data_IF_675837252334
#
_entry.id   IF_675837252334
#
_cell.length_a   1.000
_cell.length_b   1.000
_cell.length_c   1.000
_cell.angle_alpha   90.00
_cell.angle_beta   90.00
_cell.angle_gamma   90.00
#
_symmetry.space_group_name_H-M   'P 1'
#
loop_
_entity.id
_entity.type
_entity.pdbx_description
1 polymer ?
#
# COMPACT_ATOMS: atom_id res chain seq x y z
N UNK A 1 -16.47 8.67 9.51
CA UNK A 1 -14.91 8.39 9.68
C UNK A 1 -14.23 8.46 8.76
N UNK A 2 -13.47 9.55 8.88
CA UNK A 2 -12.76 10.10 7.54
C UNK A 2 -11.53 9.27 7.02
N UNK A 3 -10.71 8.68 6.02
CA UNK A 3 -9.66 8.38 5.55
C UNK A 3 -8.49 9.66 5.94
N UNK A 4 -7.70 8.74 6.88
CA UNK A 4 -6.19 9.51 7.30
C UNK A 4 -4.91 9.59 6.34
N UNK A 5 -5.48 9.11 5.24
CA UNK A 5 -4.66 9.53 4.04
C UNK A 5 -3.92 10.91 3.32
N UNK A 6 -3.29 11.57 4.18
CA UNK A 6 -2.64 12.89 3.75
C UNK A 6 -1.42 12.56 3.27
N UNK A 7 -1.68 13.61 2.29
CA UNK A 7 -0.11 13.53 0.79
C UNK A 7 0.71 14.64 1.89
N UNK A 8 1.50 14.01 1.96
CA UNK A 8 2.76 14.74 2.34
C UNK A 8 3.20 16.23 2.42
N UNK A 9 2.53 16.82 1.00
CA UNK A 9 2.72 17.92 0.16
C UNK A 9 3.10 18.83 0.97
N UNK A 10 2.01 18.70 1.88
CA UNK A 10 1.33 20.49 2.17
C UNK A 10 2.06 20.17 3.53
N UNK A 11 2.63 19.45 4.02
CA UNK A 11 3.85 19.52 4.94
C UNK A 11 4.70 19.72 5.10
N UNK A 12 5.53 19.79 3.68
CA UNK A 12 7.03 19.36 3.40
C UNK A 12 7.57 20.48 2.63
N UNK A 13 6.22 20.98 1.79
CA UNK A 13 7.03 22.31 1.26
C UNK A 13 5.82 23.44 1.15
N UNK A 14 5.10 23.40 1.92
CA UNK A 14 3.87 24.53 2.30
C UNK A 14 4.03 25.18 3.62
N UNK A 15 3.10 26.50 3.94
CA UNK A 15 2.95 26.92 5.13
C UNK A 15 1.13 27.27 4.91
N UNK A 16 0.47 27.31 5.49
CA UNK A 16 -1.04 27.11 5.49
C UNK A 16 -1.04 28.05 6.16
N UNK A 17 -1.74 29.36 5.66
CA UNK A 17 -2.81 30.29 6.70
C UNK A 17 -4.15 30.16 6.77
N UNK A 18 -4.43 29.78 8.07
CA UNK A 18 -5.87 29.96 8.16
C UNK A 18 -6.73 30.96 7.69
N UNK A 19 -6.13 32.26 8.24
CA UNK A 19 -7.32 33.59 8.04
C UNK A 19 -7.66 33.66 6.55
N UNK A 20 -6.67 33.38 6.21
CA UNK A 20 -6.78 34.14 4.68
C UNK A 20 -6.87 32.34 3.92
N UNK A 21 -7.26 31.26 4.01
CA UNK A 21 -7.43 30.09 3.43
C UNK A 21 -6.13 30.20 2.28
N UNK A 22 -5.01 30.17 2.70
CA UNK A 22 -3.81 30.18 1.79
C UNK A 22 -2.89 29.11 1.87
N UNK A 23 -1.76 28.40 1.06
CA UNK A 23 -1.09 27.91 1.26
C UNK A 23 0.20 28.29 0.51
N UNK A 24 0.83 28.96 1.58
CA UNK A 24 2.47 30.20 0.46
C UNK A 24 3.42 28.49 0.37
N UNK A 25 4.07 28.32 -0.52
CA UNK A 25 5.12 27.93 -1.32
C UNK A 25 6.18 28.35 -0.22
N UNK A 26 7.46 27.20 0.42
CA UNK A 26 8.24 27.56 1.69
C UNK A 26 9.75 26.90 0.93
N UNK A 27 9.67 26.97 -0.93
CA UNK A 27 10.75 26.94 -1.19
C UNK A 27 11.50 27.57 -1.92
N UNK A 28 13.31 27.83 -1.14
CA UNK A 28 13.96 28.76 -1.89
C UNK A 28 13.79 29.11 -3.16
N UNK A 29 13.51 30.69 -3.65
CA UNK A 29 13.13 31.61 -4.92
C UNK A 29 11.61 31.10 -5.50
N UNK A 30 10.48 30.43 -4.33
CA UNK A 30 9.53 30.64 -4.75
C UNK A 30 8.47 31.25 -3.80
N UNK A 31 7.89 32.49 -4.40
CA UNK A 31 6.78 33.22 -3.62
C UNK A 31 5.21 33.28 -3.87
N UNK A 32 4.83 31.87 -4.64
CA UNK A 32 3.54 31.30 -4.91
C UNK A 32 2.41 31.15 -3.57
N UNK A 33 1.71 31.90 -3.58
CA UNK A 33 0.84 31.19 -2.80
C UNK A 33 -0.97 30.57 -3.64
N UNK A 34 -0.91 29.31 -3.17
CA UNK A 34 -2.26 28.67 -3.59
C UNK A 34 -3.30 28.81 -2.48
N UNK A 35 -4.66 29.03 -3.53
CA UNK A 35 -5.84 29.09 -2.38
C UNK A 35 -6.10 27.60 -1.91
N UNK A 36 -6.43 27.52 -0.41
CA UNK A 36 -6.90 26.20 -0.07
C UNK A 36 -5.80 25.53 0.39
N UNK A 37 -6.23 24.30 0.53
CA UNK A 37 -5.33 22.92 1.60
C UNK A 37 -5.21 21.91 0.80
N UNK A 38 -5.53 22.16 -0.95
CA UNK A 38 -5.64 20.73 -1.58
C UNK A 38 -4.95 20.19 -1.79
N UNK A 39 -4.38 19.15 -1.33
CA UNK A 39 -2.89 18.31 -2.13
C UNK A 39 -2.54 18.11 -3.14
N UNK A 40 -3.30 17.75 -3.81
CA UNK A 40 -3.24 17.79 -5.52
C UNK A 40 -2.85 18.96 -6.49
N UNK A 41 -3.45 20.15 -5.61
CA UNK A 41 -3.09 21.49 -6.31
C UNK A 41 -1.39 21.82 -5.81
N UNK A 42 -1.41 21.35 -4.77
CA UNK A 42 0.10 21.63 -3.66
C UNK A 42 0.88 20.79 -4.68
N UNK A 43 0.91 19.43 -4.57
CA UNK A 43 1.43 18.50 -5.54
C UNK A 43 2.03 19.33 -7.01
N UNK A 44 0.65 19.78 -8.19
CA UNK A 44 1.00 20.16 -9.26
C UNK A 44 1.91 21.36 -9.35
N UNK A 45 1.59 22.22 -8.19
CA UNK A 45 2.55 23.35 -8.14
C UNK A 45 3.98 22.65 -7.82
N UNK A 46 4.27 22.04 -7.37
CA UNK A 46 5.35 21.08 -7.04
C UNK A 46 6.54 20.57 -8.11
N UNK A 47 5.07 19.86 -8.77
CA UNK A 47 5.47 19.03 -9.94
C UNK A 47 6.20 20.33 -11.12
N UNK A 48 5.27 20.94 -11.48
CA UNK A 48 5.72 22.43 -12.64
C UNK A 48 6.77 22.86 -12.34
N UNK A 49 7.01 23.51 -11.25
CA UNK A 49 8.03 24.19 -10.55
C UNK A 49 9.26 24.21 -9.70
N UNK A 50 9.25 23.12 -9.22
CA UNK A 50 10.53 22.39 -8.37
C UNK A 50 10.23 20.60 -8.59
N UNK A 51 11.18 20.55 -9.53
CA UNK A 51 11.46 18.97 -10.02
C UNK A 51 12.38 18.36 -8.72
N UNK A 52 13.29 19.13 -8.45
CA UNK A 52 13.98 18.28 -7.38
C UNK A 52 13.24 17.75 -6.01
N UNK A 53 12.90 18.82 -5.72
CA UNK A 53 11.64 18.82 -4.62
C UNK A 53 10.36 17.70 -4.65
N UNK A 54 10.04 17.51 -6.16
CA UNK A 54 9.04 16.63 -6.83
C UNK A 54 9.93 15.46 -6.50
N UNK A 55 10.90 14.96 -6.30
CA UNK A 55 11.76 13.62 -6.38
C UNK A 55 11.58 13.23 -4.59
N UNK A 56 11.76 14.28 -4.24
CA UNK A 56 12.07 14.45 -2.81
C UNK A 56 10.64 13.82 -2.23
N UNK A 57 9.34 14.73 -3.01
CA UNK A 57 7.94 14.11 -2.31
C UNK A 57 7.39 12.87 -2.89
N UNK A 58 7.89 12.06 -4.20
CA UNK A 58 7.81 10.86 -4.42
C UNK A 58 8.53 10.01 -3.77
N UNK A 59 9.88 9.90 -3.21
CA UNK A 59 9.77 9.14 -2.07
C UNK A 59 10.34 9.41 -1.22
N UNK A 60 9.47 10.36 -0.46
CA UNK A 60 8.20 10.74 1.03
C UNK A 60 7.20 9.41 0.99
N UNK A 61 6.32 10.05 -0.27
CA UNK A 61 5.09 9.08 -0.58
C UNK A 61 5.55 7.29 -0.44
N UNK A 62 6.91 7.03 -1.26
CA UNK A 62 7.00 5.90 -0.95
C UNK A 62 7.20 5.34 -0.11
N UNK A 63 8.13 5.92 0.87
CA UNK A 63 8.56 5.43 2.65
C UNK A 63 7.14 5.48 3.26
N UNK A 64 5.89 6.05 2.93
CA UNK A 64 4.49 6.50 3.92
C UNK A 64 3.85 5.18 3.15
N UNK A 65 4.23 4.79 2.27
CA UNK A 65 3.69 3.41 1.34
C UNK A 65 4.23 2.24 2.19
N UNK A 66 5.54 2.01 2.28
CA UNK A 66 6.22 1.44 2.90
C UNK A 66 5.91 1.02 4.38
N UNK A 67 5.58 2.00 4.86
CA UNK A 67 5.04 2.18 6.27
C UNK A 67 3.56 1.54 6.34
N UNK A 68 3.13 2.08 5.74
CA UNK A 68 1.28 1.58 5.73
C UNK A 68 1.24 0.18 5.37
N UNK A 69 1.99 -0.55 4.58
CA UNK A 69 2.02 -2.06 3.79
C UNK A 69 2.01 -2.88 5.75
N UNK A 70 2.93 -2.30 5.81
CA UNK A 70 3.08 -2.70 7.93
C UNK A 70 1.95 -3.02 8.64
N UNK A 71 1.21 -2.14 7.71
CA UNK A 71 -0.47 -2.18 9.19
C UNK A 71 -2.01 -3.10 8.32
N UNK A 72 -1.64 -3.08 6.88
CA UNK A 72 -2.66 -3.41 5.96
C UNK A 72 -2.31 -3.84 4.61
N UNK A 73 -2.04 -4.78 4.12
CA UNK A 73 -1.78 -5.26 2.76
C UNK A 73 -2.42 -6.46 2.22
N UNK A 74 -3.84 -6.64 1.99
CA UNK A 74 -4.11 -7.67 0.88
C UNK A 74 -3.26 -6.54 -0.52
N UNK A 75 -2.52 -7.51 -1.54
CA UNK A 75 -3.04 -6.83 -2.73
C UNK A 75 -2.32 -8.03 -3.61
N UNK A 76 -3.80 -8.68 -4.61
CA UNK A 76 -3.63 -8.76 -5.77
C UNK A 76 -3.23 -7.92 -6.71
N UNK A 77 -2.32 -8.14 -7.53
CA UNK A 77 -2.28 -7.31 -8.74
C UNK A 77 -1.36 -7.92 -9.69
N UNK A 78 -1.70 -8.12 -11.06
CA UNK A 78 -1.61 -8.66 -12.06
C UNK A 78 -0.70 -7.99 -13.10
N UNK A 79 0.49 -8.90 -14.14
CA UNK A 79 1.38 -8.75 -14.85
C UNK A 79 0.97 -7.39 -15.62
N UNK A 80 1.97 -6.60 -16.16
CA UNK A 80 2.52 -5.96 -17.29
C UNK A 80 4.06 -5.94 -17.45
N UNK A 81 4.19 -6.31 -18.62
CA UNK A 81 5.28 -6.40 -19.95
C UNK A 81 6.54 -5.57 -19.32
N UNK A 82 7.82 -6.46 -19.25
CA UNK A 82 9.23 -6.71 -18.48
C UNK A 82 10.24 -5.93 -19.66
N UNK A 83 11.10 -5.19 -19.42
CA UNK A 83 12.02 -5.24 -20.12
C UNK A 83 13.45 -5.61 -19.92
N UNK A 84 14.65 -5.87 -21.04
CA UNK A 84 15.43 -6.79 -20.93
C UNK A 84 16.59 -6.79 -19.85
N UNK A 85 16.60 -5.93 -18.69
CA UNK A 85 17.77 -5.38 -17.46
C UNK A 85 17.20 -5.81 -16.10
N UNK A 86 15.88 -5.85 -15.94
CA UNK A 86 15.38 -6.79 -14.58
C UNK A 86 16.01 -8.18 -13.89
N UNK A 87 17.40 -8.41 -14.17
CA UNK A 87 18.03 -9.85 -13.54
C UNK A 87 18.67 -9.08 -12.47
N UNK A 88 17.87 -9.20 -11.54
CA UNK A 88 19.23 -9.26 -9.76
C UNK A 88 18.89 -8.37 -9.33
N UNK A 89 17.46 -8.25 -8.08
CA UNK A 89 17.31 -7.86 -7.14
C UNK A 89 16.52 -8.92 -6.10
N UNK A 90 17.34 -10.18 -5.78
CA UNK A 90 16.94 -10.88 -4.72
C UNK A 90 16.48 -10.40 -3.54
N UNK A 91 15.18 -9.70 -3.27
CA UNK A 91 15.31 -9.62 -2.20
C UNK A 91 14.10 -10.83 -1.56
N UNK A 92 15.27 -10.98 -0.30
CA UNK A 92 14.94 -12.28 0.51
C UNK A 92 14.05 -12.21 1.42
N UNK A 93 12.73 -12.22 1.03
CA UNK A 93 11.45 -11.90 1.69
C UNK A 93 11.65 -13.55 2.47
N UNK A 94 11.38 -12.86 4.34
CA UNK A 94 11.15 -14.26 4.70
C UNK A 94 10.10 -15.09 4.46
N UNK A 95 10.31 -16.43 3.81
CA UNK A 95 9.40 -17.16 2.70
C UNK A 95 9.07 -18.47 3.61
N UNK A 96 8.40 -19.14 3.67
CA UNK A 96 8.13 -20.40 4.82
C UNK A 96 7.59 -21.44 3.47
N UNK A 97 8.74 -22.50 3.22
CA UNK A 97 7.98 -23.31 2.86
C UNK A 97 7.77 -24.41 3.71
N UNK A 98 6.55 -24.86 3.61
CA UNK A 98 5.99 -26.05 3.99
C UNK A 98 5.44 -27.14 2.93
N UNK A 99 5.77 -28.15 2.95
CA UNK A 99 5.02 -29.75 2.61
C UNK A 99 3.39 -29.53 3.07
N UNK A 100 2.65 -29.59 1.86
CA UNK A 100 1.11 -29.66 2.29
C UNK A 100 0.59 -30.14 0.82
N UNK A 101 -0.12 -30.84 0.83
CA UNK A 101 -1.07 -31.57 -0.23
C UNK A 101 -2.55 -31.15 -0.59
N UNK A 102 -2.69 -31.01 -0.81
CA UNK A 102 -4.21 -31.33 -1.09
C UNK A 102 -5.60 -32.02 -0.11
N UNK A 103 -5.14 -32.75 0.09
CA UNK A 103 -5.95 -33.81 0.54
C UNK A 103 -5.60 -33.40 1.91
N UNK A 104 -4.68 -33.46 2.68
CA UNK A 104 -4.28 -33.29 3.88
C UNK A 104 -5.19 -31.71 4.43
N UNK A 105 -5.00 -30.22 3.25
CA UNK A 105 -5.46 -29.33 3.74
C UNK A 105 -6.98 -29.39 3.24
N UNK A 106 -8.12 -30.05 2.76
CA UNK A 106 -8.96 -30.37 2.55
C UNK A 106 -9.59 -31.43 4.11
N UNK A 107 -8.79 -32.19 4.37
CA UNK A 107 -9.17 -33.10 5.52
C UNK A 107 -9.29 -31.94 6.52
N UNK A 108 -8.26 -31.55 6.76
CA UNK A 108 -8.48 -30.27 7.95
C UNK A 108 -9.22 -29.64 8.13
N UNK A 109 -9.93 -28.82 6.99
CA UNK A 109 -11.19 -27.94 6.63
C UNK A 109 -12.05 -28.96 6.88
N UNK A 110 -12.42 -30.11 6.22
CA UNK A 110 -13.51 -31.08 7.00
C UNK A 110 -13.20 -31.38 8.43
N UNK A 111 -12.05 -31.52 8.83
CA UNK A 111 -12.60 -32.07 10.21
C UNK A 111 -12.85 -30.81 11.27
N UNK A 112 -12.10 -29.50 10.77
CA UNK A 112 -12.46 -28.35 11.39
C UNK A 112 -13.86 -28.07 11.34
N UNK A 113 -15.03 -28.65 10.55
CA UNK A 113 -15.90 -28.15 10.41
C UNK A 113 -16.76 -29.69 10.94
N UNK A 114 -16.60 -30.96 11.09
CA UNK A 114 -17.34 -32.33 11.51
C UNK A 114 -17.11 -32.16 12.84
N UNK A 115 -15.81 -32.26 13.08
CA UNK A 115 -15.14 -32.57 14.03
C UNK A 115 -15.52 -31.22 15.39
N UNK A 116 -14.82 -30.52 15.18
CA UNK A 116 -14.43 -29.29 15.75
C UNK A 116 -15.97 -28.57 15.72
N UNK A 117 -16.94 -28.55 14.77
CA UNK A 117 -18.24 -28.35 15.35
C UNK A 117 -18.20 -26.99 14.59
N UNK A 118 -16.87 -26.19 13.92
CA UNK A 118 -17.08 -24.63 13.04
C UNK A 118 -18.17 -24.56 12.23
N UNK A 119 -18.61 -23.61 11.89
CA UNK A 119 -19.71 -23.27 11.06
C UNK A 119 -19.57 -23.30 9.38
N UNK A 120 -19.69 -23.78 8.65
CA UNK A 120 -19.36 -23.50 7.00
C UNK A 120 -19.45 -22.05 6.71
N UNK A 121 -19.83 -20.83 7.57
CA UNK A 121 -19.59 -19.67 7.55
C UNK A 121 -18.29 -19.14 7.60
N UNK A 122 -17.55 -19.94 8.38
CA UNK A 122 -15.96 -19.31 8.73
C UNK A 122 -15.04 -19.18 7.40
N UNK A 123 -15.51 -20.28 6.10
CA UNK A 123 -14.97 -20.21 5.09
C UNK A 123 -14.98 -18.67 4.17
N UNK A 124 -15.64 -17.67 4.91
CA UNK A 124 -16.54 -16.75 4.54
C UNK A 124 -15.63 -15.30 5.51
N UNK A 125 -15.12 -15.73 6.31
CA UNK A 125 -14.17 -15.06 6.86
C UNK A 125 -13.06 -14.23 6.08
N UNK A 126 -12.98 -12.81 6.38
CA UNK A 126 -12.13 -12.22 5.46
C UNK A 126 -10.31 -12.72 5.78
N UNK A 127 -10.49 -12.60 7.27
CA UNK A 127 -9.09 -13.04 7.67
C UNK A 127 -8.48 -14.34 7.43
N UNK A 128 -9.82 -15.50 7.71
CA UNK A 128 -9.50 -16.90 7.61
C UNK A 128 -8.89 -16.99 5.89
N UNK A 129 -10.23 -16.35 4.79
CA UNK A 129 -9.89 -16.39 3.50
C UNK A 129 -8.17 -16.36 3.28
N UNK A 130 -7.59 -14.82 4.08
CA UNK A 130 -6.19 -14.72 3.83
C UNK A 130 -5.64 -15.09 3.88
N UNK A 131 -5.59 -16.24 5.28
CA UNK A 131 -4.48 -17.19 5.45
C UNK A 131 -4.75 -18.54 4.39
N UNK A 132 -6.04 -18.86 4.35
CA UNK A 132 -6.54 -20.22 3.33
C UNK A 132 -5.70 -19.88 2.07
N UNK A 133 -6.23 -18.91 1.84
CA UNK A 133 -5.92 -18.33 -0.31
C UNK A 133 -4.82 -18.87 -0.76
N UNK A 134 -3.09 -18.15 0.28
CA UNK A 134 -1.75 -18.74 0.13
C UNK A 134 -1.56 -20.41 0.00
N UNK A 135 -2.21 -20.93 0.58
CA UNK A 135 -2.22 -22.59 0.72
C UNK A 135 -3.03 -22.70 -0.45
N UNK A 136 -4.20 -22.55 -0.50
CA UNK A 136 -4.65 -23.14 -2.09
C UNK A 136 -4.44 -22.67 -3.26
N UNK A 137 -3.55 -21.50 -3.62
CA UNK A 137 -2.88 -21.26 -4.53
C UNK A 137 -1.55 -22.02 -4.46
N UNK A 138 -0.91 -22.34 -3.48
CA UNK A 138 0.24 -22.95 -3.78
C UNK A 138 -0.25 -24.28 -4.12
N UNK A 139 -0.43 -25.05 -3.97
CA UNK A 139 -1.05 -26.55 -3.93
C UNK A 139 -1.89 -26.30 -5.64
N UNK A 140 -2.16 -25.17 -6.23
CA UNK A 140 -2.83 -25.61 -7.10
C UNK A 140 -4.30 -25.19 -7.66
N UNK A 141 -4.86 -25.10 -6.39
CA UNK A 141 -6.34 -24.49 -6.84
C UNK A 141 -7.40 -23.28 -7.91
#
# INVERSE_FOLDING_TARGET
MGRKTTNPVGKLFFKYNIDKNESSCIIEGCHRSLKGRHSQNLETHIRSYHAEQFEVLVKSKAQIQKIKVSENEDPTIQSKKRGPMDDIIIVTKKSLNVKMDKISLLKACTEMVTVNGRPLTIFNDSGFKKILKPLVEAIGG
#
